data_IF_539266616772
#
_entry.id   IF_539266616772
#
_cell.length_a   1.000
_cell.length_b   1.000
_cell.length_c   1.000
_cell.angle_alpha   90.00
_cell.angle_beta   90.00
_cell.angle_gamma   90.00
#
_symmetry.space_group_name_H-M   'P 1'
#
loop_
_entity.id
_entity.type
_entity.pdbx_description
1 polymer ?
#
# COMPACT_ATOMS: atom_id res chain seq x y z
N UNK A 1 37.85 18.36 39.30
CA UNK A 1 37.14 18.51 39.57
C UNK A 1 37.13 18.20 38.06
N UNK A 2 36.83 17.76 37.43
CA UNK A 2 36.02 17.24 36.97
C UNK A 2 35.25 17.64 36.22
N UNK A 3 34.63 17.23 35.66
CA UNK A 3 33.97 17.04 35.38
C UNK A 3 33.62 16.38 34.46
N UNK A 4 32.69 16.01 34.34
CA UNK A 4 32.44 14.84 33.87
C UNK A 4 31.39 15.59 33.10
N UNK A 5 31.21 15.28 31.95
CA UNK A 5 31.28 15.35 30.59
C UNK A 5 30.33 14.64 30.40
N UNK A 6 29.32 14.45 30.05
CA UNK A 6 28.43 13.72 29.75
C UNK A 6 27.86 14.25 28.66
N UNK A 7 28.17 13.35 27.91
CA UNK A 7 28.12 13.47 26.97
C UNK A 7 27.11 12.87 26.32
N UNK A 8 26.35 13.03 26.38
CA UNK A 8 25.06 12.19 25.76
C UNK A 8 24.80 11.85 24.44
N UNK A 9 24.86 11.25 24.02
CA UNK A 9 24.87 10.80 23.11
C UNK A 9 23.54 10.74 22.67
N UNK A 10 23.52 11.72 22.32
CA UNK A 10 22.40 11.83 21.64
C UNK A 10 21.84 10.88 20.74
N UNK A 11 21.30 10.03 20.96
CA UNK A 11 20.61 9.51 20.21
C UNK A 11 20.10 9.97 19.26
N UNK A 12 20.25 10.59 18.94
CA UNK A 12 19.56 10.73 17.89
C UNK A 12 18.82 10.03 17.45
N UNK A 13 18.13 10.13 17.59
CA UNK A 13 17.27 8.50 17.12
C UNK A 13 17.04 9.23 16.26
N UNK A 14 17.43 8.71 14.91
CA UNK A 14 17.28 8.96 13.99
C UNK A 14 16.24 8.88 13.54
N UNK A 15 15.44 9.82 13.66
CA UNK A 15 14.14 9.72 12.86
C UNK A 15 14.39 9.27 11.33
N UNK A 16 14.72 8.00 11.48
CA UNK A 16 15.57 7.28 10.06
C UNK A 16 13.79 7.64 9.52
N UNK A 17 13.41 7.69 8.61
CA UNK A 17 12.34 8.29 7.76
C UNK A 17 12.17 6.55 7.63
N UNK A 18 10.75 6.41 8.43
CA UNK A 18 9.89 4.91 8.50
C UNK A 18 9.24 4.96 6.99
N UNK A 19 9.97 4.10 6.22
CA UNK A 19 9.18 3.68 5.13
C UNK A 19 8.00 2.90 5.49
N UNK A 20 7.54 2.99 5.13
CA UNK A 20 6.48 1.87 5.29
C UNK A 20 6.85 0.61 4.44
N UNK A 21 6.65 -0.31 4.32
CA UNK A 21 6.77 -2.06 4.02
C UNK A 21 5.47 -1.81 2.52
N UNK A 22 6.05 -2.44 1.48
CA UNK A 22 5.28 -3.04 0.43
C UNK A 22 4.44 -3.80 0.80
N UNK A 23 3.65 -4.07 -0.04
CA UNK A 23 3.07 -4.95 0.01
C UNK A 23 3.49 -5.90 -0.25
N UNK A 24 2.82 -7.36 0.51
CA UNK A 24 3.58 -8.65 0.84
C UNK A 24 3.37 -9.41 -0.66
N UNK A 25 3.63 -10.22 -0.73
CA UNK A 25 3.39 -11.32 -2.30
C UNK A 25 2.30 -11.89 -1.58
N UNK A 26 1.84 -12.38 -0.37
CA UNK A 26 0.37 -12.93 -0.30
C UNK A 26 -0.51 -12.14 -0.27
N UNK A 27 -0.62 -10.88 -0.25
CA UNK A 27 -1.34 -9.82 -0.45
C UNK A 27 -1.35 -9.58 -1.97
N UNK A 28 -0.73 -9.58 -2.85
CA UNK A 28 -0.76 -9.93 -4.07
C UNK A 28 -1.34 -10.86 -4.70
N UNK A 29 -1.05 -11.94 -4.02
CA UNK A 29 -1.79 -13.45 -4.39
C UNK A 29 -3.60 -12.90 -3.98
N UNK A 30 -3.50 -12.92 -2.97
CA UNK A 30 -5.12 -11.93 -2.59
C UNK A 30 -6.18 -11.26 -3.64
N UNK A 31 -4.99 -10.25 -3.78
CA UNK A 31 -5.55 -9.14 -4.26
C UNK A 31 -5.95 -9.68 -5.85
N UNK A 32 -5.33 -10.19 -6.62
CA UNK A 32 -5.12 -10.86 -7.95
C UNK A 32 -6.53 -12.31 -8.04
N UNK A 33 -6.69 -12.84 -6.92
CA UNK A 33 -7.72 -13.81 -6.63
C UNK A 33 -9.13 -13.18 -6.73
N UNK A 34 -9.10 -11.94 -5.52
CA UNK A 34 -10.44 -11.00 -5.38
C UNK A 34 -10.78 -10.50 -6.48
N UNK A 35 -9.39 -9.73 -7.81
CA UNK A 35 -9.75 -9.02 -8.96
C UNK A 35 -10.48 -10.19 -9.60
N UNK A 36 -9.66 -11.65 -9.69
CA UNK A 36 -10.40 -12.30 -11.25
C UNK A 36 -11.87 -12.44 -10.59
N UNK A 37 -12.00 -12.83 -9.16
CA UNK A 37 -13.43 -12.79 -8.84
C UNK A 37 -14.77 -11.46 -9.18
N UNK A 38 -13.77 -10.39 -9.30
CA UNK A 38 -14.76 -9.62 -9.86
C UNK A 38 -14.90 -9.14 -11.66
N UNK A 39 -13.53 -8.56 -12.02
CA UNK A 39 -13.27 -8.78 -13.46
C UNK A 39 -12.76 -9.83 -14.41
N UNK A 40 -12.34 -11.30 -13.66
CA UNK A 40 -12.19 -11.66 -14.64
C UNK A 40 -12.20 -11.57 -16.20
N UNK A 41 -10.57 -10.76 -15.68
CA UNK A 41 -9.64 -10.66 -16.85
C UNK A 41 -8.25 -10.69 -16.17
N UNK A 42 -7.64 -11.59 -16.57
CA UNK A 42 -6.45 -12.35 -15.92
C UNK A 42 -5.07 -11.08 -16.17
N UNK A 43 -5.34 -10.26 -17.50
CA UNK A 43 -4.20 -9.21 -17.97
C UNK A 43 -4.22 -8.01 -16.96
N UNK A 44 -5.79 -7.63 -17.09
CA UNK A 44 -6.13 -6.29 -16.16
C UNK A 44 -5.50 -6.97 -14.73
N UNK A 45 -6.20 -7.83 -13.59
CA UNK A 45 -5.93 -8.63 -12.85
C UNK A 45 -4.24 -8.51 -12.41
N UNK A 46 -3.46 -9.08 -13.12
CA UNK A 46 -2.02 -9.19 -13.06
C UNK A 46 -1.62 -8.04 -13.23
N UNK A 47 -1.93 -7.35 -13.87
CA UNK A 47 -1.26 -5.90 -13.74
C UNK A 47 -1.66 -5.14 -12.59
N UNK A 48 -2.75 -5.28 -12.08
CA UNK A 48 -3.44 -4.76 -11.09
C UNK A 48 -3.10 -4.89 -10.10
N UNK A 49 -2.70 -5.64 -9.32
CA UNK A 49 -1.68 -6.81 -8.86
C UNK A 49 -0.27 -6.58 -8.92
N UNK A 50 0.38 -5.99 -9.53
CA UNK A 50 2.12 -5.64 -9.76
C UNK A 50 2.00 -4.45 -9.51
N UNK A 51 0.94 -3.75 -10.19
CA UNK A 51 0.79 -1.98 -9.74
C UNK A 51 0.82 -1.52 -8.35
N UNK A 52 0.05 -2.52 -7.56
CA UNK A 52 -0.63 -2.42 -6.39
C UNK A 52 0.74 -2.48 -5.55
N UNK A 53 1.98 -3.08 -6.04
CA UNK A 53 3.25 -3.15 -5.09
C UNK A 53 4.29 -2.08 -4.90
N UNK A 54 3.97 -0.81 -6.10
CA UNK A 54 4.74 0.52 -6.33
C UNK A 54 3.96 1.01 -5.48
N UNK A 55 2.76 1.37 -6.19
CA UNK A 55 2.06 2.25 -5.63
C UNK A 55 1.21 2.73 -4.07
N UNK A 56 0.97 1.48 -3.00
CA UNK A 56 0.70 1.94 -2.01
C UNK A 56 1.69 0.89 -1.00
N UNK A 57 0.99 1.20 0.27
CA UNK A 57 1.86 0.17 1.30
C UNK A 57 1.17 -1.02 1.70
N UNK A 58 2.05 -1.87 2.69
CA UNK A 58 1.03 -2.93 3.11
C UNK A 58 -0.04 -2.59 3.57
N UNK A 59 -0.17 -1.35 4.79
CA UNK A 59 -1.09 -1.07 5.27
C UNK A 59 -2.32 -1.03 4.29
N UNK A 60 -2.17 -0.59 3.13
CA UNK A 60 -3.32 0.47 2.27
C UNK A 60 -3.18 -0.89 1.29
N UNK A 61 -2.69 -2.14 1.27
CA UNK A 61 -3.17 -2.93 0.75
C UNK A 61 -4.09 -3.56 1.13
N UNK A 62 -4.45 -3.66 1.87
CA UNK A 62 -5.26 -4.34 3.21
C UNK A 62 -6.60 -3.73 3.30
N UNK A 63 -6.28 -2.24 2.86
CA UNK A 63 -7.58 -1.37 2.95
C UNK A 63 -7.68 -1.27 1.67
N UNK A 64 -7.31 -1.45 0.32
CA UNK A 64 -7.70 -2.46 -1.00
C UNK A 64 -8.27 -3.38 -0.90
N UNK A 65 -7.86 -4.63 -0.71
CA UNK A 65 -8.58 -5.61 -0.82
C UNK A 65 -9.98 -5.90 -0.17
N UNK A 66 -9.91 -5.59 1.23
CA UNK A 66 -11.15 -5.29 2.21
C UNK A 66 -11.88 -4.58 1.22
N UNK A 67 -11.79 -3.44 0.74
CA UNK A 67 -13.06 -2.25 -0.12
C UNK A 67 -13.22 -3.83 -1.47
N UNK A 68 -12.34 -4.01 -2.33
CA UNK A 68 -12.75 -5.16 -3.23
C UNK A 68 -14.24 -6.19 -2.77
N UNK A 69 -13.50 -6.70 -1.71
CA UNK A 69 -14.30 -7.73 -1.18
C UNK A 69 -16.09 -7.12 -0.83
N UNK A 70 -15.66 -5.60 -0.69
CA UNK A 70 -16.96 -5.02 -0.67
C UNK A 70 -16.94 -4.41 1.23
N UNK A 71 -16.42 -4.01 1.94
CA UNK A 71 -16.53 -3.60 3.19
C UNK A 71 -16.06 -2.30 2.55
N UNK A 72 -17.06 -1.44 3.95
CA UNK A 72 -16.90 -0.13 3.52
C UNK A 72 -15.17 0.52 3.77
N UNK A 73 -15.02 1.88 3.00
CA UNK A 73 -13.83 2.34 3.28
C UNK A 73 -14.25 3.03 4.45
N UNK A 74 -13.17 3.48 5.14
CA UNK A 74 -12.95 4.35 6.66
C UNK A 74 -12.71 5.84 6.20
N UNK A 75 -13.73 6.88 6.62
CA UNK A 75 -13.09 8.29 5.83
C UNK A 75 -12.38 8.81 5.74
N UNK A 76 -10.88 8.41 6.37
CA UNK A 76 -9.48 8.64 6.56
C UNK A 76 -9.06 8.05 5.07
N UNK A 77 -9.44 6.66 5.03
CA UNK A 77 -9.09 6.09 3.99
C UNK A 77 -8.88 6.38 2.50
N UNK A 78 -10.48 7.19 2.58
CA UNK A 78 -11.56 7.54 1.04
C UNK A 78 -10.75 8.41 0.31
N UNK A 79 -10.03 9.46 0.83
CA UNK A 79 -9.08 10.33 -0.52
C UNK A 79 -7.84 9.66 -0.80
N UNK A 80 -7.24 8.97 -0.03
CA UNK A 80 -6.17 7.51 -0.62
C UNK A 80 -6.28 7.09 -2.06
N UNK A 81 -7.77 6.28 -0.79
CA UNK A 81 -8.17 4.80 -2.08
C UNK A 81 -8.29 5.59 -3.73
N UNK A 82 -9.03 7.05 -3.76
CA UNK A 82 -9.93 7.66 -4.79
C UNK A 82 -8.17 7.59 -5.56
N UNK A 83 -7.60 8.22 -4.80
CA UNK A 83 -6.03 8.70 -5.58
C UNK A 83 -5.75 7.27 -6.15
N UNK A 84 -5.26 6.62 -4.98
CA UNK A 84 -4.99 5.05 -5.59
C UNK A 84 -5.92 4.56 -6.99
N UNK A 85 -6.84 4.39 -6.85
CA UNK A 85 -7.81 3.70 -8.16
C UNK A 85 -7.11 4.39 -9.20
N UNK A 86 -7.39 6.31 -9.23
CA UNK A 86 -7.06 7.16 -10.16
C UNK A 86 -5.09 6.29 -10.81
N UNK A 87 -4.04 6.39 -10.35
CA UNK A 87 -3.38 6.07 -10.22
C UNK A 87 -2.96 4.88 -11.50
N UNK A 88 -3.82 3.56 -10.39
CA UNK A 88 -3.79 2.20 -10.68
C UNK A 88 -4.57 2.17 -12.51
N UNK A 89 -5.45 3.16 -12.82
CA UNK A 89 -6.34 2.93 -14.11
C UNK A 89 -5.13 3.56 -14.88
N UNK A 90 -4.35 4.42 -14.17
CA UNK A 90 -3.06 4.94 -15.88
C UNK A 90 -2.48 4.05 -15.87
N UNK A 91 -1.92 3.28 -15.31
CA UNK A 91 -1.18 2.14 -15.30
C UNK A 91 -1.36 0.60 -15.65
N UNK A 92 -2.83 0.42 -15.29
CA UNK A 92 -3.58 -0.40 -16.02
C UNK A 92 -4.46 -0.16 -16.67
N UNK A 93 -4.50 0.48 -17.84
CA UNK A 93 -5.87 0.51 -17.83
C UNK A 93 -7.41 0.23 -18.42
N UNK A 94 -8.13 -0.47 -17.66
CA UNK A 94 -9.37 -1.04 -17.98
C UNK A 94 -10.05 -1.39 -19.09
N UNK A 95 -10.73 -1.98 -19.17
CA UNK A 95 -11.07 -1.94 -20.57
C UNK A 95 -12.92 -1.77 -21.05
N UNK A 96 -12.72 -0.66 -20.46
CA UNK A 96 -14.78 -0.18 -19.98
C UNK A 96 -14.92 1.18 -20.12
#
# INVERSE_FOLDING_TARGET
MHKVLLVLPILLASAAPSFAAAPTAAQRDEFYRVCMGIAQDAALCGCKADAALTLIDERFMGVVIASMKGRATAPEDAVPYNTYVAKSNQVCKPNY
#
